data_IF_100572354215
#
_entry.id   IF_100572354215
#
_cell.length_a   1.000
_cell.length_b   1.000
_cell.length_c   1.000
_cell.angle_alpha   90.00
_cell.angle_beta   90.00
_cell.angle_gamma   90.00
#
_symmetry.space_group_name_H-M   'P 1'
#
loop_
_entity.id
_entity.type
_entity.pdbx_description
1 polymer ?
#
# COMPACT_ATOMS: atom_id res chain seq x y z
N UNK A 1 4.47 -28.86 -22.00
CA UNK A 1 3.60 -27.94 -22.12
C UNK A 1 2.34 -27.37 -21.41
N UNK A 2 2.23 -28.47 -20.41
CA UNK A 2 1.45 -28.01 -19.26
C UNK A 2 2.77 -27.40 -18.16
N UNK A 3 4.08 -26.91 -17.99
CA UNK A 3 4.61 -26.47 -16.93
C UNK A 3 4.12 -25.14 -17.50
N UNK A 4 4.93 -24.68 -18.25
CA UNK A 4 4.14 -23.08 -18.95
C UNK A 4 2.58 -22.67 -18.73
N UNK A 5 1.89 -22.98 -18.72
CA UNK A 5 0.82 -22.46 -18.59
C UNK A 5 0.76 -22.85 -17.28
N UNK A 6 0.97 -23.71 -16.00
CA UNK A 6 1.04 -23.22 -14.70
C UNK A 6 1.94 -22.18 -14.07
N UNK A 7 3.09 -21.52 -14.90
CA UNK A 7 3.64 -20.95 -14.62
C UNK A 7 2.78 -19.64 -14.91
N UNK A 8 2.01 -19.65 -15.86
CA UNK A 8 0.87 -18.10 -16.21
C UNK A 8 0.12 -17.98 -15.19
N UNK A 9 -0.04 -18.82 -14.77
CA UNK A 9 -1.18 -18.90 -13.59
C UNK A 9 -0.62 -18.47 -12.63
N UNK A 10 0.18 -18.72 -11.92
CA UNK A 10 0.93 -18.15 -10.97
C UNK A 10 1.23 -17.17 -10.47
N UNK A 11 1.98 -16.60 -12.26
CA UNK A 11 2.15 -14.91 -12.10
C UNK A 11 1.07 -14.36 -12.46
N UNK A 12 -0.10 -14.35 -12.97
CA UNK A 12 -1.34 -13.80 -12.82
C UNK A 12 -1.67 -14.24 -11.61
N UNK A 13 -1.97 -14.77 -10.97
CA UNK A 13 -2.88 -14.93 -9.25
C UNK A 13 -1.33 -14.00 -8.23
N UNK A 14 -0.64 -14.31 -8.81
CA UNK A 14 0.85 -12.97 -8.14
C UNK A 14 0.37 -11.66 -8.12
N UNK A 15 -0.16 -11.15 -9.18
CA UNK A 15 -0.35 -9.70 -9.92
C UNK A 15 -1.93 -9.80 -8.96
N UNK A 16 -2.59 -10.25 -8.96
CA UNK A 16 -4.00 -10.08 -8.28
C UNK A 16 -4.08 -9.70 -6.74
N UNK A 17 -2.91 -10.32 -6.32
CA UNK A 17 -2.92 -10.19 -4.21
C UNK A 17 -2.13 -8.85 -4.22
N UNK A 18 -0.92 -8.93 -5.13
CA UNK A 18 -0.33 -7.74 -4.91
C UNK A 18 -1.26 -6.44 -4.81
N UNK A 19 -1.67 -6.50 -5.73
CA UNK A 19 -2.49 -4.88 -6.09
C UNK A 19 -3.89 -5.04 -5.40
N UNK A 20 -4.58 -5.68 -4.57
CA UNK A 20 -5.30 -5.78 -3.93
C UNK A 20 -5.37 -5.55 -2.44
N UNK A 21 -4.37 -5.48 -1.62
CA UNK A 21 -4.16 -5.36 -0.48
C UNK A 21 -4.15 -3.67 -0.31
N UNK A 22 -5.35 -3.11 0.64
CA UNK A 22 -5.30 -2.25 1.80
C UNK A 22 -4.94 -2.68 3.06
N UNK A 23 -3.70 -1.64 3.39
CA UNK A 23 -3.07 -2.62 5.07
C UNK A 23 -2.69 -1.16 5.87
N UNK A 24 -2.53 -1.83 6.82
CA UNK A 24 -1.74 -0.52 7.89
C UNK A 24 -0.20 -0.46 7.53
N UNK A 25 -0.62 0.78 7.38
CA UNK A 25 1.78 0.94 7.06
C UNK A 25 1.96 2.57 8.16
N UNK A 26 3.31 1.91 8.37
CA UNK A 26 3.95 3.37 9.18
C UNK A 26 4.55 4.12 8.31
N UNK A 27 3.95 5.33 8.58
CA UNK A 27 4.60 6.74 7.44
C UNK A 27 4.87 7.89 8.58
N UNK A 28 5.50 8.76 7.58
CA UNK A 28 6.09 9.75 8.66
C UNK A 28 5.27 11.37 8.00
N UNK A 29 5.03 11.71 8.87
CA UNK A 29 3.76 13.11 8.61
C UNK A 29 3.98 13.89 9.23
N UNK A 30 3.94 15.44 8.54
CA UNK A 30 4.25 16.55 9.23
C UNK A 30 3.15 17.28 9.58
N UNK A 31 3.27 17.46 10.80
CA UNK A 31 2.01 17.73 11.91
C UNK A 31 2.67 19.59 12.41
N UNK A 32 1.49 20.15 11.91
CA UNK A 32 1.32 21.58 12.14
C UNK A 32 0.49 22.43 12.49
N UNK A 33 0.46 23.47 13.59
CA UNK A 33 -0.31 23.98 14.62
C UNK A 33 0.18 25.65 14.25
N UNK A 34 -0.55 26.16 14.00
CA UNK A 34 -0.94 27.65 13.46
C UNK A 34 -0.10 28.75 14.09
N UNK A 35 -0.11 28.16 15.58
CA UNK A 35 0.54 28.90 16.56
C UNK A 35 1.91 28.77 16.74
N UNK A 36 2.27 27.60 16.85
CA UNK A 36 3.82 27.25 16.81
C UNK A 36 4.58 28.13 15.23
N UNK A 37 4.05 28.02 14.20
CA UNK A 37 4.96 28.77 13.39
C UNK A 37 5.78 27.72 12.42
N UNK A 38 5.82 26.46 13.06
CA UNK A 38 6.47 25.59 12.24
C UNK A 38 6.00 23.99 11.83
N UNK A 39 6.61 23.16 11.12
CA UNK A 39 6.37 21.93 10.94
C UNK A 39 7.30 21.08 11.76
N UNK A 40 6.68 19.78 12.45
CA UNK A 40 7.32 18.91 12.91
C UNK A 40 6.87 17.80 12.12
N UNK A 41 7.85 16.73 11.74
CA UNK A 41 7.68 15.23 11.85
C UNK A 41 7.54 14.11 12.44
N UNK A 42 6.35 13.59 12.61
CA UNK A 42 6.07 12.27 14.04
C UNK A 42 5.59 11.22 12.88
N UNK A 43 6.02 9.55 13.47
CA UNK A 43 6.21 8.82 12.99
C UNK A 43 4.74 7.93 13.35
N UNK A 44 3.85 7.65 12.35
CA UNK A 44 2.45 6.94 13.03
C UNK A 44 1.92 5.96 11.92
N UNK A 45 0.91 5.51 12.21
CA UNK A 45 -0.13 4.42 11.05
C UNK A 45 -1.00 5.06 10.66
N UNK A 46 -1.08 4.77 8.94
CA UNK A 46 -2.10 5.20 8.28
C UNK A 46 -2.55 4.10 7.22
N UNK A 47 -3.53 3.85 7.00
CA UNK A 47 -4.36 2.84 5.97
C UNK A 47 -3.52 3.26 4.34
N UNK A 48 -2.67 2.51 3.29
CA UNK A 48 -2.51 2.54 2.78
C UNK A 48 -2.62 1.05 1.49
N UNK A 49 -2.87 1.48 0.42
CA UNK A 49 -2.79 0.36 -0.63
C UNK A 49 -3.94 0.73 -2.15
N UNK A 50 -4.29 -0.46 -2.60
CA UNK A 50 -5.47 -0.83 -3.51
C UNK A 50 -6.66 -1.52 -2.90
N UNK A 51 -7.53 -0.91 -3.15
CA UNK A 51 -9.18 -1.51 -3.09
C UNK A 51 -9.64 -2.06 -4.07
N UNK A 52 -10.49 -3.00 -4.49
CA UNK A 52 -11.32 -3.19 -5.97
C UNK A 52 -12.70 -2.36 -5.86
N UNK A 53 -12.84 -1.83 -7.24
CA UNK A 53 -13.71 -0.86 -7.29
C UNK A 53 -14.52 -1.65 -8.63
N UNK A 54 -15.86 -0.73 -8.55
CA UNK A 54 -16.83 -1.44 -9.41
C UNK A 54 -17.18 -0.36 -10.55
#
# INVERSE_FOLDING_TARGET
RMKTLNCYVLLLCWKAICCNSCQLTNITIAVEREECEFCITVNATWCSGYCFTR
#
